data_IF_086861344398
#
_entry.id   IF_086861344398
#
_cell.length_a   1.000
_cell.length_b   1.000
_cell.length_c   1.000
_cell.angle_alpha   90.00
_cell.angle_beta   90.00
_cell.angle_gamma   90.00
#
_symmetry.space_group_name_H-M   'P 1'
#
loop_
_entity.id
_entity.type
_entity.pdbx_description
1 polymer ?
#
# COMPACT_ATOMS: atom_id res chain seq x y z
N UNK A 1 53.29 -9.89 -9.14
CA UNK A 1 51.97 -9.56 -9.56
C UNK A 1 51.08 -8.91 -8.19
N UNK A 2 51.17 -7.55 -7.89
CA UNK A 2 50.84 -6.99 -6.61
C UNK A 2 48.81 -7.19 -6.99
N UNK A 3 47.82 -7.93 -6.34
CA UNK A 3 46.56 -7.47 -6.46
C UNK A 3 46.23 -5.82 -5.92
N UNK A 4 45.79 -5.38 -6.93
CA UNK A 4 45.15 -4.13 -6.91
C UNK A 4 44.18 -4.09 -5.99
N UNK A 5 44.26 -2.99 -5.03
CA UNK A 5 43.14 -3.22 -3.65
C UNK A 5 41.58 -3.16 -4.82
N UNK A 6 40.24 -3.49 -4.63
CA UNK A 6 39.08 -3.35 -5.55
C UNK A 6 38.72 -1.51 -5.24
N UNK A 7 38.95 -0.94 -6.62
CA UNK A 7 38.82 0.22 -6.79
C UNK A 7 37.36 0.80 -6.24
N UNK A 8 37.44 1.74 -5.22
CA UNK A 8 36.37 2.28 -4.34
C UNK A 8 35.18 2.60 -5.39
N UNK A 9 35.29 2.68 -6.66
CA UNK A 9 34.24 2.54 -7.50
C UNK A 9 33.25 1.50 -8.05
N UNK A 10 33.90 0.50 -7.29
CA UNK A 10 33.19 -0.98 -7.35
C UNK A 10 32.36 -1.14 -6.22
N UNK A 11 32.92 -0.76 -5.23
CA UNK A 11 32.04 -0.90 -3.86
C UNK A 11 30.58 0.11 -3.81
N UNK A 12 30.72 1.18 -4.47
CA UNK A 12 29.49 2.04 -5.34
C UNK A 12 28.77 2.27 -5.81
N UNK A 13 28.65 1.21 -7.07
CA UNK A 13 28.30 1.08 -8.30
C UNK A 13 27.24 0.44 -7.98
N UNK A 14 26.05 2.16 -8.61
CA UNK A 14 24.22 1.60 -7.89
C UNK A 14 24.14 0.69 -9.37
N UNK A 15 22.97 0.48 -9.43
CA UNK A 15 22.26 0.04 -10.25
C UNK A 15 21.47 0.73 -11.11
N UNK A 16 21.06 0.90 -12.23
CA UNK A 16 20.71 1.82 -13.67
C UNK A 16 18.82 1.66 -12.67
N UNK A 17 18.24 3.17 -11.79
CA UNK A 17 17.28 3.32 -11.60
C UNK A 17 16.32 3.46 -12.63
N UNK A 18 15.31 2.80 -12.54
CA UNK A 18 14.16 2.84 -13.74
C UNK A 18 13.74 4.28 -13.43
N UNK A 19 13.49 4.14 -14.78
CA UNK A 19 13.00 6.21 -15.03
C UNK A 19 11.64 5.98 -14.42
N UNK A 20 11.02 7.03 -13.89
CA UNK A 20 9.72 6.85 -13.30
C UNK A 20 9.26 8.16 -14.18
N UNK A 21 8.01 7.72 -14.96
CA UNK A 21 6.82 8.94 -15.55
C UNK A 21 6.71 10.32 -14.60
N UNK A 22 7.01 10.98 -15.15
CA UNK A 22 6.03 12.22 -14.45
C UNK A 22 5.22 11.70 -13.90
N UNK A 23 3.99 11.00 -14.76
CA UNK A 23 2.82 10.85 -14.26
C UNK A 23 2.47 10.45 -12.85
N UNK A 24 3.69 9.13 -12.70
CA UNK A 24 3.86 8.17 -11.75
C UNK A 24 4.11 8.98 -10.21
N UNK A 25 4.83 10.06 -10.44
CA UNK A 25 5.55 10.62 -9.72
C UNK A 25 4.75 11.46 -8.73
N UNK A 26 3.63 11.87 -9.83
CA UNK A 26 2.48 13.06 -9.04
C UNK A 26 1.31 12.00 -8.69
N UNK A 27 0.98 11.10 -9.16
CA UNK A 27 -0.40 10.29 -9.34
C UNK A 27 -0.47 10.31 -7.94
N UNK A 28 -1.48 9.76 -7.42
CA UNK A 28 -1.89 9.36 -6.01
C UNK A 28 -1.55 8.50 -6.09
N UNK A 29 -1.35 7.82 -4.50
CA UNK A 29 -0.65 6.94 -4.08
C UNK A 29 -1.60 5.32 -4.66
N UNK A 30 -1.82 5.04 -5.31
CA UNK A 30 -2.54 3.70 -5.68
C UNK A 30 -3.35 2.67 -4.81
N UNK A 31 -2.59 3.19 -3.51
CA UNK A 31 -3.27 2.49 -1.84
C UNK A 31 -4.10 2.76 -1.41
N UNK A 32 -5.13 4.13 -2.05
CA UNK A 32 -6.16 4.45 -1.60
C UNK A 32 -7.32 3.50 -1.34
N UNK A 33 -7.53 3.61 0.32
CA UNK A 33 -8.87 2.67 0.43
C UNK A 33 -9.87 2.72 1.07
N UNK A 34 -10.71 3.39 1.18
CA UNK A 34 -12.38 4.09 2.21
C UNK A 34 -13.23 2.90 2.18
N UNK A 35 -13.20 2.94 3.47
CA UNK A 35 -14.48 1.56 3.76
C UNK A 35 -15.77 2.61 4.92
N UNK A 36 -16.48 2.71 4.29
CA UNK A 36 -17.32 3.28 5.07
C UNK A 36 -18.43 1.89 5.96
N UNK A 37 -18.41 2.23 7.38
CA UNK A 37 -19.24 1.37 8.28
C UNK A 37 -20.32 2.08 8.38
N UNK A 38 -22.10 1.54 7.83
CA UNK A 38 -22.99 2.34 7.38
C UNK A 38 -24.75 1.60 8.40
N UNK A 39 -25.34 1.76 8.26
CA UNK A 39 -26.56 0.90 8.72
C UNK A 39 -26.50 -0.25 9.87
N UNK A 40 -26.56 0.17 10.75
CA UNK A 40 -26.93 -0.50 11.96
C UNK A 40 -28.22 -1.44 12.07
N UNK A 41 -27.87 -2.69 12.06
CA UNK A 41 -29.36 -3.68 11.83
C UNK A 41 -29.27 -4.47 12.92
N UNK A 42 -29.81 -4.31 13.63
CA UNK A 42 -30.06 -5.36 15.18
C UNK A 42 -31.25 -6.38 14.67
N UNK A 43 -30.19 -7.50 15.07
CA UNK A 43 -31.17 -9.07 15.00
C UNK A 43 -31.42 -9.77 15.81
N UNK A 44 -32.62 -10.45 16.08
CA UNK A 44 -32.44 -11.41 17.09
C UNK A 44 -32.95 -10.90 18.25
N UNK A 45 -33.51 -11.54 19.11
CA UNK A 45 -34.65 -11.56 20.14
C UNK A 45 -33.75 -11.83 21.51
N UNK A 46 -34.19 -11.14 22.55
CA UNK A 46 -33.82 -11.75 23.74
C UNK A 46 -32.07 -12.07 23.81
N UNK A 47 -31.69 -13.21 24.52
CA UNK A 47 -29.98 -13.48 24.54
C UNK A 47 -28.99 -13.37 23.16
N UNK A 48 -29.60 -13.47 22.13
CA UNK A 48 -28.65 -13.69 20.71
C UNK A 48 -29.25 -12.61 19.63
N UNK A 49 -29.15 -11.59 20.16
CA UNK A 49 -29.29 -10.06 19.49
C UNK A 49 -27.37 -9.73 19.67
N UNK A 50 -27.53 -9.68 17.91
CA UNK A 50 -26.47 -8.78 17.46
C UNK A 50 -26.81 -7.94 16.63
N UNK A 51 -25.82 -7.00 16.06
CA UNK A 51 -26.06 -5.97 15.80
C UNK A 51 -25.28 -6.25 14.11
N UNK A 52 -25.41 -6.32 13.22
CA UNK A 52 -24.96 -6.16 12.16
C UNK A 52 -24.47 -5.06 11.34
N UNK A 53 -23.83 -4.45 10.87
CA UNK A 53 -23.35 -3.85 9.75
C UNK A 53 -23.27 -3.72 8.32
N UNK A 54 -23.74 -2.69 7.35
CA UNK A 54 -23.40 -2.67 5.75
C UNK A 54 -21.82 -1.75 6.11
N UNK A 55 -20.77 -2.54 5.05
CA UNK A 55 -19.42 -2.50 5.29
C UNK A 55 -19.57 -1.58 3.37
N UNK A 56 -19.46 -0.70 3.01
CA UNK A 56 -19.09 -0.15 1.42
C UNK A 56 -17.53 0.53 1.43
N UNK A 57 -16.99 -0.46 0.72
CA UNK A 57 -16.12 -0.36 0.04
C UNK A 57 -15.75 0.63 -0.81
N UNK A 58 -14.36 1.35 -0.99
CA UNK A 58 -14.78 2.54 -2.37
C UNK A 58 -12.90 2.19 -2.43
N UNK A 59 -13.14 2.13 -3.69
CA UNK A 59 -11.39 1.63 -4.58
C UNK A 59 -11.44 3.02 -5.58
N UNK A 60 -10.30 4.00 -5.72
CA UNK A 60 -10.22 4.88 -6.48
C UNK A 60 -9.52 4.81 -7.35
#
# INVERSE_FOLDING_TARGET
MLEQPPSVASATQRLAPRRQTIEDAYSPPANFLEIDVCRPLTHGEGKNRYTDYEVNLRVC
#
